data_IF_382151734281
#
_entry.id   IF_382151734281
#
_cell.length_a   1.000
_cell.length_b   1.000
_cell.length_c   1.000
_cell.angle_alpha   90.00
_cell.angle_beta   90.00
_cell.angle_gamma   90.00
#
_symmetry.space_group_name_H-M   'P 1'
#
loop_
_entity.id
_entity.type
_entity.pdbx_description
1 polymer ?
#
# COMPACT_ATOMS: atom_id res chain seq x y z
N UNK A 1 -14.06 12.71 9.10
CA UNK A 1 -12.35 12.47 9.26
C UNK A 1 -11.37 11.67 8.86
N UNK A 2 -11.77 11.05 7.95
CA UNK A 2 -10.74 9.61 7.77
C UNK A 2 -9.70 9.49 7.54
N UNK A 3 -8.58 8.89 8.46
CA UNK A 3 -6.88 8.30 8.38
C UNK A 3 -6.97 7.86 7.35
N UNK A 4 -5.70 8.11 6.48
CA UNK A 4 -5.48 7.04 4.84
C UNK A 4 -4.92 5.80 5.65
N UNK A 5 -5.75 4.72 5.30
CA UNK A 5 -5.02 3.18 5.56
C UNK A 5 -4.38 2.33 4.32
N UNK A 6 -3.01 1.90 4.54
CA UNK A 6 -2.69 0.81 3.65
C UNK A 6 -2.67 -0.44 4.37
N UNK A 7 -3.05 -1.22 3.22
CA UNK A 7 -2.75 -3.03 4.09
C UNK A 7 -1.29 -3.53 3.57
N UNK A 8 -0.80 -3.76 4.14
CA UNK A 8 0.33 -4.31 4.04
C UNK A 8 0.53 -5.64 4.43
N UNK A 9 0.42 -6.56 2.88
CA UNK A 9 0.19 -8.45 2.79
C UNK A 9 1.64 -9.04 3.10
N UNK A 10 2.25 -9.09 4.25
CA UNK A 10 3.66 -9.35 4.48
C UNK A 10 3.87 -10.96 4.26
N UNK A 11 5.05 -11.63 3.84
CA UNK A 11 5.46 -13.15 3.82
C UNK A 11 4.73 -13.70 2.76
N UNK A 12 5.01 -12.88 1.40
CA UNK A 12 4.00 -13.27 0.39
C UNK A 12 5.09 -14.52 -0.01
N UNK A 13 6.07 -14.83 -0.51
CA UNK A 13 6.96 -15.78 -0.25
C UNK A 13 7.10 -17.33 -0.34
N UNK A 14 5.67 -17.09 1.52
CA UNK A 14 5.69 -18.06 2.62
C UNK A 14 4.35 -18.78 1.73
N UNK A 15 3.50 -18.23 0.81
CA UNK A 15 2.13 -18.56 0.60
C UNK A 15 2.02 -19.54 -0.66
N UNK A 16 3.06 -19.79 -1.31
CA UNK A 16 3.37 -20.74 -2.24
C UNK A 16 5.07 -20.96 -2.91
N UNK A 17 5.28 -22.21 -3.58
CA UNK A 17 6.21 -22.32 -3.89
C UNK A 17 6.98 -21.43 -4.99
N UNK A 18 6.09 -21.10 -5.91
CA UNK A 18 6.21 -20.34 -7.11
C UNK A 18 6.43 -18.53 -6.85
N UNK A 19 5.98 -18.22 -5.62
CA UNK A 19 6.75 -16.99 -5.15
C UNK A 19 7.75 -17.16 -4.65
N UNK A 20 7.92 -18.21 -3.49
CA UNK A 20 9.34 -18.48 -2.92
C UNK A 20 10.28 -18.33 -4.13
N UNK A 21 9.92 -18.92 -4.47
CA UNK A 21 10.95 -19.73 -5.77
C UNK A 21 11.17 -17.78 -6.99
N UNK A 22 10.25 -17.27 -6.98
CA UNK A 22 10.75 -16.15 -7.83
C UNK A 22 9.43 -14.80 -6.90
N UNK A 23 9.95 -13.83 -6.68
CA UNK A 23 8.65 -12.84 -6.01
C UNK A 23 7.85 -11.73 -6.96
N UNK A 24 9.07 -12.21 -8.50
CA UNK A 24 7.64 -11.58 -9.93
C UNK A 24 6.29 -12.49 -9.93
N UNK A 25 6.31 -13.55 -9.38
CA UNK A 25 5.04 -14.52 -9.35
C UNK A 25 3.81 -13.56 -7.98
N UNK A 26 4.35 -12.64 -7.51
CA UNK A 26 3.18 -11.92 -7.02
C UNK A 26 2.30 -11.94 -6.77
N UNK A 27 1.98 -11.22 -7.80
CA UNK A 27 0.31 -10.74 -8.86
C UNK A 27 0.10 -11.62 -9.61
N UNK A 28 0.56 -12.54 -9.96
CA UNK A 28 0.19 -13.70 -10.91
C UNK A 28 -0.40 -15.07 -9.97
N UNK A 29 0.32 -15.35 -9.02
CA UNK A 29 -0.19 -15.93 -7.90
C UNK A 29 -1.77 -16.46 -7.77
N UNK A 30 -2.43 -16.83 -7.93
CA UNK A 30 -3.95 -17.09 -7.33
C UNK A 30 -4.04 -16.87 -5.75
N UNK A 31 -3.18 -17.80 -5.09
CA UNK A 31 -3.24 -18.01 -3.50
C UNK A 31 -3.04 -16.48 -2.89
N UNK A 32 -2.11 -15.69 -3.60
CA UNK A 32 -1.93 -14.54 -3.29
C UNK A 32 -3.06 -13.63 -3.29
N UNK A 33 -3.11 -13.44 -4.82
CA UNK A 33 -4.81 -12.58 -4.98
C UNK A 33 -5.91 -13.50 -4.14
N UNK A 34 -6.40 -14.44 -3.65
CA UNK A 34 -7.60 -14.38 -3.13
C UNK A 34 -6.75 -14.22 -1.33
N UNK A 35 -5.53 -14.05 -0.89
CA UNK A 35 -5.09 -13.72 0.80
C UNK A 35 -5.36 -11.93 0.52
N UNK A 36 -5.24 -11.11 -0.73
CA UNK A 36 -5.09 -9.87 -0.64
C UNK A 36 -6.72 -9.73 -0.65
N UNK A 37 -7.70 -10.32 -1.47
CA UNK A 37 -8.96 -10.74 -1.54
C UNK A 37 -10.04 -10.81 -0.16
N UNK A 38 -8.99 -11.59 0.66
CA UNK A 38 -9.86 -11.90 2.33
C UNK A 38 -9.28 -10.72 2.99
N UNK A 39 -7.87 -9.86 2.89
CA UNK A 39 -7.69 -9.07 3.47
C UNK A 39 -8.17 -7.82 3.61
N UNK A 40 -8.76 -7.47 2.50
CA UNK A 40 -9.35 -6.29 1.98
C UNK A 40 -10.78 -6.43 2.88
N UNK A 41 -11.25 -7.79 2.43
CA UNK A 41 -12.84 -8.20 3.07
C UNK A 41 -12.69 -7.49 4.45
N UNK A 42 -12.15 -8.29 5.48
CA UNK A 42 -11.72 -8.15 6.52
C UNK A 42 -11.50 -6.75 6.79
N UNK A 43 -10.69 -5.48 6.10
CA UNK A 43 -10.44 -4.53 6.47
C UNK A 43 -11.65 -3.34 6.03
N UNK A 44 -12.39 -3.90 5.32
CA UNK A 44 -13.52 -3.34 4.59
C UNK A 44 -13.46 -1.70 3.29
N UNK A 45 -12.13 -2.54 2.74
CA UNK A 45 -11.10 -1.72 1.86
C UNK A 45 -11.45 -2.16 0.64
N UNK A 46 -11.47 -1.41 -0.27
CA UNK A 46 -11.02 -2.02 -1.69
C UNK A 46 -9.38 -2.97 -1.82
N UNK A 47 -9.34 -3.78 -2.34
CA UNK A 47 -8.55 -5.06 -2.94
C UNK A 47 -7.36 -3.78 -3.24
N UNK A 48 -7.19 -2.55 -3.86
CA UNK A 48 -6.37 -1.95 -4.37
C UNK A 48 -5.40 -1.36 -3.30
N UNK A 49 -6.11 -1.33 -2.00
CA UNK A 49 -5.30 -0.79 -0.71
C UNK A 49 -4.70 -2.12 0.11
N UNK A 50 -4.62 -2.81 -0.65
CA UNK A 50 -3.74 -4.38 -0.47
C UNK A 50 -2.46 -4.55 -0.99
N UNK A 51 -1.09 -4.33 -0.30
CA UNK A 51 0.37 -4.34 -1.25
C UNK A 51 1.13 -5.53 -0.98
N UNK A 52 1.28 -6.29 -1.40
CA UNK A 52 1.83 -7.99 -0.94
C UNK A 52 3.25 -6.75 -1.05
N UNK A 53 3.93 -7.64 0.25
CA UNK A 53 5.29 -7.58 0.20
C UNK A 53 6.05 -8.18 0.90
N UNK A 54 7.26 -8.82 0.33
CA UNK A 54 8.33 -9.67 0.84
C UNK A 54 9.09 -8.56 1.75
N UNK A 55 9.48 -9.38 3.29
CA UNK A 55 10.55 -8.59 4.05
C UNK A 55 11.73 -9.48 3.49
N UNK A 56 12.82 -8.40 3.98
CA UNK A 56 14.24 -8.75 4.18
C UNK A 56 14.12 -9.87 5.76
N UNK A 57 14.16 -10.59 5.91
CA UNK A 57 14.04 -11.24 7.48
C UNK A 57 15.45 -12.04 7.57
N UNK A 58 16.06 -12.78 6.44
CA UNK A 58 17.21 -13.78 6.46
C UNK A 58 18.18 -13.87 5.41
N UNK A 59 18.18 -12.72 4.15
CA UNK A 59 18.94 -12.68 3.08
C UNK A 59 19.82 -12.00 3.46
N UNK A 60 21.47 -12.50 3.15
CA UNK A 60 22.71 -11.32 3.21
C UNK A 60 22.52 -10.40 1.31
N UNK A 61 21.82 -10.86 0.65
CA UNK A 61 21.32 -10.44 -0.66
C UNK A 61 20.68 -9.28 -0.89
N UNK A 62 20.47 -8.67 -1.34
CA UNK A 62 19.14 -7.70 -1.46
C UNK A 62 18.42 -7.86 -2.90
N UNK A 63 17.58 -7.73 -3.42
CA UNK A 63 17.02 -8.52 -4.64
C UNK A 63 16.26 -7.61 -5.30
N UNK A 64 16.40 -7.19 -6.52
CA UNK A 64 15.43 -5.84 -7.02
C UNK A 64 13.68 -6.28 -7.04
N UNK A 65 13.67 -7.39 -7.32
CA UNK A 65 12.11 -7.76 -7.26
C UNK A 65 11.57 -7.11 -6.05
N UNK A 66 12.20 -7.53 -4.85
CA UNK A 66 11.66 -7.50 -3.33
C UNK A 66 11.78 -5.67 -3.59
N UNK A 67 12.92 -5.17 -3.62
CA UNK A 67 12.68 -3.97 -3.83
C UNK A 67 12.16 -2.96 -4.23
N UNK A 68 11.57 -3.67 -5.33
CA UNK A 68 10.48 -3.04 -6.35
C UNK A 68 9.09 -3.23 -5.42
N UNK A 69 8.83 -4.11 -4.75
CA UNK A 69 7.83 -4.28 -3.81
C UNK A 69 7.53 -3.17 -2.77
N UNK A 70 8.87 -3.36 -2.28
CA UNK A 70 8.87 -2.68 -0.38
C UNK A 70 8.98 -0.91 -1.20
N UNK A 71 9.46 -0.32 -2.40
CA UNK A 71 9.60 0.61 -2.86
C UNK A 71 7.79 1.21 -3.34
N UNK A 72 7.17 0.07 -3.77
CA UNK A 72 5.81 0.68 -4.59
C UNK A 72 5.19 0.54 -3.11
N UNK A 73 5.14 0.21 -2.15
CA UNK A 73 4.38 0.17 -1.04
C UNK A 73 4.92 1.49 -0.15
N UNK A 74 6.05 2.14 -0.30
CA UNK A 74 6.15 3.19 0.61
C UNK A 74 5.61 4.44 -0.17
N UNK A 75 5.87 4.47 -2.23
CA UNK A 75 5.47 5.37 -2.99
C UNK A 75 3.87 5.42 -2.70
N UNK A 76 3.04 4.02 -2.38
CA UNK A 76 1.65 3.91 -2.21
C UNK A 76 1.06 4.51 -0.91
N UNK A 77 1.57 4.79 0.11
CA UNK A 77 2.03 5.21 1.76
C UNK A 77 2.05 6.77 1.37
N UNK A 78 3.13 7.32 0.52
CA UNK A 78 3.08 8.69 0.65
C UNK A 78 1.96 9.23 -0.25
N UNK A 79 1.98 8.49 -1.22
CA UNK A 79 0.43 8.95 -2.50
C UNK A 79 -0.81 8.92 -1.37
N UNK A 80 -0.98 8.14 -0.61
CA UNK A 80 -2.26 8.26 0.32
C UNK A 80 -2.53 9.52 1.62
N UNK A 81 -1.30 9.98 1.65
CA UNK A 81 -0.92 10.66 2.66
C UNK A 81 -1.02 12.16 2.10
N UNK A 82 -0.41 12.11 0.45
CA UNK A 82 -0.86 13.57 -0.34
C UNK A 82 -1.75 13.95 -0.58
N UNK A 83 -2.52 12.76 -1.51
CA UNK A 83 -4.08 12.79 -1.61
C UNK A 83 -5.04 13.43 -0.02
N UNK A 84 -4.82 12.76 0.83
CA UNK A 84 -5.31 13.10 1.91
C UNK A 84 -5.21 14.45 2.41
N UNK A 85 -4.19 15.06 2.27
CA UNK A 85 -3.73 17.00 2.79
C UNK A 85 -4.12 17.60 1.53
N UNK A 86 -3.74 17.20 0.52
CA UNK A 86 -5.20 17.95 -0.77
C UNK A 86 -6.53 18.59 -0.01
N UNK A 87 -7.01 17.29 0.53
CA UNK A 87 -8.38 17.15 1.06
C UNK A 87 -9.02 18.31 2.05
N UNK A 88 -7.41 18.48 2.75
CA UNK A 88 -7.10 19.29 3.91
C UNK A 88 -6.87 20.70 3.51
N UNK A 89 -6.45 21.24 2.20
CA UNK A 89 -6.03 22.69 1.90
C UNK A 89 -7.12 23.54 1.79
N UNK A 90 -7.47 24.33 2.83
CA UNK A 90 -8.46 24.90 2.37
C UNK A 90 -8.65 25.72 0.85
N UNK A 91 -9.73 25.50 0.36
CA UNK A 91 -9.79 26.69 -1.36
C UNK A 91 -8.92 28.05 -1.16
N UNK A 92 -8.61 28.87 -2.08
CA UNK A 92 -7.79 30.18 -1.55
C UNK A 92 -9.58 31.48 -1.43
N UNK A 93 -10.71 30.65 -2.08
CA UNK A 93 -12.06 31.20 -1.70
C UNK A 93 -12.44 30.90 -0.37
N UNK A 94 -12.04 30.23 0.53
CA UNK A 94 -12.55 29.87 1.95
C UNK A 94 -11.26 30.31 2.70
N UNK A 95 -9.81 30.41 2.68
CA UNK A 95 -8.90 31.46 2.85
C UNK A 95 -9.27 33.52 3.06
N UNK A 96 -9.77 33.15 2.10
CA UNK A 96 -10.20 34.74 1.74
C UNK A 96 -11.63 35.06 2.43
N UNK A 97 -12.51 34.32 2.88
CA UNK A 97 -13.57 34.32 3.40
C UNK A 97 -13.17 34.58 4.86
N UNK A 98 -12.48 33.50 5.31
CA UNK A 98 -11.94 33.72 6.66
C UNK A 98 -10.64 34.94 7.08
N UNK A 99 -9.99 35.16 6.18
CA UNK A 99 -9.42 36.72 6.48
C UNK A 99 -10.57 37.89 6.07
N UNK A 100 -11.90 38.00 5.98
CA UNK A 100 -13.14 38.77 6.25
C UNK A 100 -13.82 39.01 7.32
N UNK A 101 -13.53 37.65 8.06
CA UNK A 101 -14.12 37.92 9.41
C UNK A 101 -13.67 38.38 10.65
N UNK A 102 -12.15 39.02 10.22
CA UNK A 102 -11.58 39.61 11.41
C UNK A 102 -10.95 41.29 11.00
#
# INVERSE_FOLDING_TARGET
MDIPHVILLTKVDQVCKAVEADVQYVYRSRIVKERMHKAAELMGLPVSFVLPVKNYSSGRSVDCNTDILLLSALNCMLCSIDDWLEDYTPSPQEIEQQRQTF
#
